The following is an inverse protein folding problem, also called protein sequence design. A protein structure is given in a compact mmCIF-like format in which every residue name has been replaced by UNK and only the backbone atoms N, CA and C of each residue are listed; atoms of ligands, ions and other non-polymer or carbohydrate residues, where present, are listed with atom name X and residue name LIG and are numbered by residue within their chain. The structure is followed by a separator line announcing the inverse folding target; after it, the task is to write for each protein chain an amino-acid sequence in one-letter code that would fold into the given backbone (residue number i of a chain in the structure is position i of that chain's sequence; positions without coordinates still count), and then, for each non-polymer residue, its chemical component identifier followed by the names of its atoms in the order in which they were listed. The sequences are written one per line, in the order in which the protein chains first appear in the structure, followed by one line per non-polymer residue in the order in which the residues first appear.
data_IF_240732595649
#
_entry.id   IF_240732595649
#
_cell.length_a   1.000
_cell.length_b   1.000
_cell.length_c   1.000
_cell.angle_alpha   90.00
_cell.angle_beta   90.00
_cell.angle_gamma   90.00
#
_symmetry.space_group_name_H-M   'P 1'
#
loop_
_entity.id
_entity.type
_entity.pdbx_description
1 polymer ?
#
# COMPACT_ATOMS: atom_id res chain seq x y z
N UNK A 1 9.73 -9.58 0.20
CA UNK A 1 9.02 -8.63 -1.17
C UNK A 1 8.30 -7.06 -1.01
N UNK A 2 8.32 -5.88 -1.19
CA UNK A 2 7.53 -4.90 -1.68
C UNK A 2 6.87 -4.91 -2.80
N UNK A 3 5.30 -4.40 -2.08
CA UNK A 3 4.48 -4.14 -3.65
C UNK A 3 4.04 -2.44 -3.77
N UNK A 4 3.97 -1.94 -4.68
CA UNK A 4 3.39 -0.61 -4.97
C UNK A 4 2.05 -1.05 -5.76
N UNK A 5 1.35 0.27 -5.93
CA UNK A 5 0.55 -0.01 -6.75
C UNK A 5 0.79 1.93 -7.77
N UNK A 6 0.74 1.83 -9.25
CA UNK A 6 1.09 2.74 -9.52
C UNK A 6 0.22 3.41 -10.19
N UNK A 7 0.36 4.70 -11.24
CA UNK A 7 -0.06 5.35 -12.79
C UNK A 7 1.61 5.56 -13.30
N UNK A 8 1.10 4.90 -14.41
CA UNK A 8 2.16 5.26 -15.31
C UNK A 8 1.41 5.46 -17.18
N UNK A 9 1.88 6.51 -17.84
CA UNK A 9 1.28 7.52 -18.83
C UNK A 9 -0.59 6.78 -18.92
N UNK A 10 -0.91 7.19 -17.82
CA UNK A 10 -2.42 7.66 -17.72
C UNK A 10 -3.23 5.68 -17.10
N UNK A 11 -2.47 4.81 -16.91
CA UNK A 11 -2.58 3.56 -16.79
C UNK A 11 -2.66 3.16 -15.39
N UNK A 12 -3.31 2.69 -14.78
CA UNK A 12 -3.03 2.51 -13.60
C UNK A 12 -2.84 1.09 -13.24
N UNK A 13 -2.23 0.25 -12.59
CA UNK A 13 -1.13 -0.70 -12.70
C UNK A 13 -0.38 -1.30 -10.78
N UNK A 14 0.30 -2.47 -10.56
CA UNK A 14 0.92 -1.99 -9.28
C UNK A 14 1.50 -3.39 -9.71
N UNK A 15 2.63 -3.50 -8.83
CA UNK A 15 3.36 -4.43 -8.92
C UNK A 15 5.01 -4.68 -7.91
N UNK A 16 5.75 -5.34 -8.26
CA UNK A 16 6.74 -5.47 -7.25
C UNK A 16 8.03 -4.65 -7.44
N UNK A 17 8.34 -3.53 -6.31
CA UNK A 17 9.30 -3.21 -6.09
C UNK A 17 10.81 -3.67 -6.15
N UNK A 18 11.84 -3.35 -6.93
CA UNK A 18 13.07 -3.95 -6.90
C UNK A 18 14.11 -2.98 -7.05
N UNK A 19 14.64 -2.52 -5.75
CA UNK A 19 15.33 -1.23 -5.96
C UNK A 19 14.57 0.02 -6.55
N UNK A 20 14.85 0.97 -7.41
CA UNK A 20 14.80 2.01 -8.23
C UNK A 20 13.98 2.04 -9.51
N UNK A 21 13.50 0.27 -9.71
CA UNK A 21 12.50 -0.10 -10.59
C UNK A 21 11.50 -1.10 -10.17
N UNK A 22 10.34 -1.32 -10.75
CA UNK A 22 8.93 -2.01 -10.45
C UNK A 22 9.07 -3.01 -11.67
N UNK A 23 8.61 -4.05 -11.09
CA UNK A 23 8.08 -5.23 -12.03
C UNK A 23 6.90 -5.23 -12.19
N UNK A 24 5.75 -5.10 -13.34
CA UNK A 24 4.63 -4.93 -13.17
C UNK A 24 3.80 -6.16 -12.87
N UNK A 25 2.59 -6.07 -12.79
CA UNK A 25 2.04 -7.63 -12.61
C UNK A 25 1.77 -8.57 -14.15
N UNK A 26 1.70 -7.57 -14.70
CA UNK A 26 1.45 -8.59 -16.32
C UNK A 26 2.81 -8.70 -16.54
N UNK A 27 3.76 -8.97 -16.14
CA UNK A 27 4.89 -9.68 -16.64
C UNK A 27 4.77 -11.07 -16.25
N UNK A 28 3.92 -11.38 -14.98
CA UNK A 28 3.51 -12.72 -14.55
C UNK A 28 2.44 -13.37 -15.03
N UNK A 29 1.42 -12.66 -15.66
CA UNK A 29 -0.07 -13.29 -16.08
C UNK A 29 -0.01 -13.30 -17.48
N UNK A 30 -0.53 -13.97 -17.85
CA UNK A 30 -1.24 -13.77 -19.69
C UNK A 30 -2.53 -12.08 -19.04
N UNK A 31 -2.70 -11.69 -19.95
CA UNK A 31 -3.92 -10.95 -19.67
C UNK A 31 -5.28 -11.49 -18.82
N UNK A 32 -6.09 -12.38 -19.77
CA UNK A 32 -6.74 -12.89 -18.94
C UNK A 32 -7.25 -13.70 -17.40
N UNK A 33 -5.96 -13.61 -17.28
CA UNK A 33 -5.50 -14.15 -15.70
C UNK A 33 -4.88 -13.37 -14.43
N UNK A 34 -4.20 -12.09 -14.95
CA UNK A 34 -4.09 -11.09 -14.91
C UNK A 34 -5.18 -10.40 -13.51
N UNK A 35 -4.80 -10.59 -12.21
CA UNK A 35 -5.45 -9.86 -10.95
C UNK A 35 -5.52 -8.63 -11.32
N UNK A 36 -6.60 -7.70 -11.26
CA UNK A 36 -6.73 -6.48 -11.54
C UNK A 36 -6.08 -5.44 -10.92
N UNK A 37 -6.45 -5.95 -9.24
CA UNK A 37 -5.84 -5.35 -8.18
C UNK A 37 -4.87 -6.32 -7.18
N UNK A 38 -4.29 -5.10 -6.29
CA UNK A 38 -3.45 -5.77 -5.42
C UNK A 38 -4.22 -6.44 -3.90
N UNK A 39 -5.76 -6.26 -4.31
CA UNK A 39 -6.69 -6.60 -2.99
C UNK A 39 -6.86 -8.42 -3.76
N UNK A 40 -7.19 -8.36 -5.41
CA UNK A 40 -7.62 -9.50 -5.62
C UNK A 40 -6.51 -10.72 -5.37
N UNK A 41 -5.62 -10.02 -6.16
CA UNK A 41 -4.54 -11.18 -5.52
C UNK A 41 -3.80 -11.36 -4.42
N UNK A 42 -4.02 -10.46 -2.90
CA UNK A 42 -4.00 -11.06 -2.33
C UNK A 42 -4.78 -12.38 -1.47
N UNK A 43 -6.01 -12.30 -2.37
CA UNK A 43 -7.63 -13.39 -2.08
C UNK A 43 -6.99 -14.74 -3.06
N UNK A 44 -6.02 -14.41 -3.78
CA UNK A 44 -5.40 -15.90 -4.49
C UNK A 44 -4.26 -16.43 -4.36
N UNK A 45 -3.89 -17.21 -3.17
CA UNK A 45 -2.44 -17.78 -3.07
C UNK A 45 -1.98 -18.61 -3.71
N UNK A 46 -2.39 -19.27 -4.61
CA UNK A 46 -1.75 -19.91 -5.46
C UNK A 46 -0.85 -18.85 -6.65
N UNK A 47 -1.75 -17.66 -6.86
CA UNK A 47 -1.14 -16.56 -8.05
C UNK A 47 0.25 -16.21 -7.28
N UNK A 48 0.15 -15.44 -6.18
CA UNK A 48 1.01 -15.24 -4.98
C UNK A 48 2.45 -16.09 -4.90
N UNK A 49 2.04 -17.56 -4.74
CA UNK A 49 3.26 -18.32 -4.70
C UNK A 49 3.80 -18.80 -5.88
N UNK A 50 3.27 -18.20 -7.51
CA UNK A 50 3.51 -18.20 -8.75
C UNK A 50 4.66 -16.81 -8.38
N UNK A 51 4.51 -15.59 -8.20
CA UNK A 51 4.92 -14.80 -8.21
C UNK A 51 6.26 -14.64 -7.46
N UNK A 52 6.10 -15.37 -6.06
CA UNK A 52 7.38 -15.67 -4.97
C UNK A 52 8.29 -16.28 -5.93
N UNK A 53 8.08 -16.91 -6.84
CA UNK A 53 9.14 -18.07 -7.46
C UNK A 53 10.10 -17.38 -8.47
N UNK A 54 9.15 -16.85 -9.59
CA UNK A 54 9.90 -16.13 -10.71
C UNK A 54 10.31 -14.50 -10.12
N UNK A 55 10.00 -13.71 -9.21
CA UNK A 55 10.50 -12.53 -9.02
C UNK A 55 11.88 -12.41 -8.57
N UNK A 56 12.37 -13.30 -8.18
CA UNK A 56 13.69 -13.23 -8.01
C UNK A 56 14.72 -12.99 -8.94
N UNK A 57 14.16 -14.11 -10.18
CA UNK A 57 15.01 -14.21 -11.49
C UNK A 57 14.97 -12.78 -12.49
N UNK A 58 14.15 -12.11 -12.08
CA UNK A 58 13.23 -10.96 -12.86
C UNK A 58 13.93 -9.48 -12.13
N UNK A 59 14.40 -8.77 -12.88
CA UNK A 59 14.73 -7.04 -12.99
C UNK A 59 13.26 -5.96 -13.18
N UNK A 60 13.48 -5.33 -12.12
CA UNK A 60 12.23 -4.33 -12.56
C UNK A 60 12.72 -3.43 -13.72
N UNK A 61 11.48 -2.82 -14.88
CA UNK A 61 11.38 -2.96 -16.07
C UNK A 61 11.46 -1.51 -16.05
N UNK A 62 10.53 -0.93 -15.06
CA UNK A 62 9.42 0.27 -14.96
C UNK A 62 10.69 1.35 -13.98
N UNK A 63 10.72 2.36 -14.35
CA UNK A 63 11.81 3.27 -13.34
C UNK A 63 10.64 3.80 -12.37
N UNK A 64 10.99 3.73 -10.89
CA UNK A 64 10.29 4.63 -9.76
C UNK A 64 9.60 5.75 -9.90
N UNK A 65 10.68 6.57 -10.73
CA UNK A 65 10.95 7.96 -10.60
C UNK A 65 9.91 8.41 -12.27
N UNK A 66 9.35 7.25 -12.97
CA UNK A 66 8.58 7.49 -14.38
C UNK A 66 7.27 7.25 -13.70
N UNK A 67 6.55 6.80 -12.54
CA UNK A 67 5.46 6.41 -11.82
C UNK A 67 5.08 7.58 -11.13
N UNK A 68 4.07 7.67 -11.24
CA UNK A 68 3.08 8.43 -9.90
C UNK A 68 2.50 7.10 -8.79
N UNK A 69 3.12 7.43 -7.51
CA UNK A 69 2.76 6.32 -6.83
C UNK A 69 0.89 6.54 -6.48
N UNK A 70 0.10 5.80 -6.08
CA UNK A 70 -0.80 5.42 -5.58
C UNK A 70 -1.16 4.34 -4.39
N UNK A 71 -1.68 4.94 -3.92
CA UNK A 71 -1.91 3.78 -2.38
C UNK A 71 -1.77 2.47 -2.67
N UNK A 72 -1.28 1.67 -2.00
CA UNK A 72 -1.36 0.21 -2.71
C UNK A 72 -2.40 -0.54 -2.16
N UNK A 73 -3.22 -0.24 -1.04
CA UNK A 73 -4.53 -0.62 -1.26
C UNK A 73 -5.69 0.44 -1.21
N UNK A 74 -6.38 0.40 -1.61
CA UNK A 74 -7.98 1.10 -1.72
C UNK A 74 -8.77 -0.03 -1.52
N UNK A 75 -9.40 0.39 0.30
CA UNK A 75 -10.33 -0.38 0.97
C UNK A 75 -11.64 -0.02 0.39
N UNK A 76 -12.50 -1.11 0.20
CA UNK A 76 -13.73 -0.78 0.35
C UNK A 76 -14.76 -0.18 1.29
N UNK A 77 -14.20 -0.44 2.09
CA UNK A 77 -14.47 0.42 3.46
C UNK A 77 -13.80 1.46 4.52
N UNK A 78 -13.58 2.01 5.38
CA UNK A 78 -13.29 2.96 6.05
C UNK A 78 -11.97 2.09 6.79
N UNK A 79 -10.91 2.75 6.96
CA UNK A 79 -9.70 2.45 7.29
C UNK A 79 -9.48 2.06 8.85
N UNK A 80 -9.82 1.38 9.78
CA UNK A 80 -9.60 1.11 11.18
C UNK A 80 -8.37 1.29 11.55
N UNK A 81 -8.14 2.95 12.76
CA UNK A 81 -6.96 3.00 12.69
C UNK A 81 -6.84 3.12 14.14
N UNK A 82 -5.47 2.14 14.99
CA UNK A 82 -5.25 2.46 16.74
C UNK A 82 -4.37 3.95 17.03
N UNK A 83 -5.28 4.32 18.13
CA UNK A 83 -4.89 5.32 18.77
C UNK A 83 -4.20 5.17 20.26
N UNK A 84 -3.37 5.71 20.20
CA UNK A 84 -2.51 5.46 21.57
C UNK A 84 -1.62 4.13 21.93
N UNK A 85 -1.07 3.58 20.62
CA UNK A 85 -0.42 2.73 20.70
C UNK A 85 0.61 2.03 21.35
N UNK A 86 1.51 3.09 21.83
CA UNK A 86 2.82 3.64 22.29
C UNK A 86 2.70 4.02 23.15
N UNK A 87 3.52 3.39 24.12
CA UNK A 87 3.34 3.82 25.87
C UNK A 87 4.08 5.72 25.82
N UNK A 88 5.59 5.63 25.02
CA UNK A 88 5.89 6.56 24.71
C UNK A 88 5.35 8.18 24.46
N UNK A 89 4.70 7.57 22.87
CA UNK A 89 3.85 8.98 22.54
C UNK A 89 2.07 9.42 23.48
N UNK A 90 1.89 8.00 24.39
CA UNK A 90 0.54 8.28 25.34
C UNK A 90 1.62 9.61 26.65
N UNK A 91 2.64 9.36 27.02
CA UNK A 91 3.59 10.05 28.06
C UNK A 91 3.79 11.49 27.29
N UNK A 92 4.27 11.67 25.73
CA UNK A 92 4.29 12.86 25.19
C UNK A 92 3.25 13.96 24.90
N UNK A 93 1.94 13.31 24.89
CA UNK A 93 0.73 14.00 25.08
C UNK A 93 -0.11 13.94 25.90
N UNK A 94 -0.07 13.44 27.01
CA UNK A 94 -0.21 13.85 28.27
C UNK A 94 0.41 12.82 29.70
N UNK A 95 -0.38 11.49 30.19
CA UNK A 95 0.31 11.26 31.47
C UNK A 95 -0.06 9.86 31.59
N UNK A 96 0.55 9.23 32.51
CA UNK A 96 0.94 7.79 32.30
C UNK A 96 -1.05 6.99 32.93
N UNK A 97 -1.79 7.84 33.23
CA UNK A 97 -3.22 7.34 33.54
C UNK A 97 -4.61 8.00 32.08
N UNK A 98 -3.45 7.93 31.22
CA UNK A 98 -3.90 8.23 29.69
C UNK A 98 -3.72 7.16 29.21
N UNK A 99 -2.88 5.93 29.28
CA UNK A 99 -2.52 4.45 28.92
C UNK A 99 -3.73 4.11 28.84
N UNK A 100 -4.18 3.80 27.65
CA UNK A 100 -5.56 3.09 27.25
C UNK A 100 -5.43 1.41 27.99
N UNK A 101 -6.49 0.93 28.78
CA UNK A 101 -6.94 -0.53 29.05
C UNK A 101 -6.61 -1.30 27.92
N UNK A 102 -7.57 -0.70 27.11
CA UNK A 102 -7.85 -1.84 25.92
C UNK A 102 -7.77 -1.33 24.71
N UNK A 103 -7.71 -1.54 23.94
CA UNK A 103 -6.77 -1.05 22.13
C UNK A 103 -8.12 -0.12 21.69
N UNK A 104 -7.53 1.38 22.04
CA UNK A 104 -8.37 2.64 21.16
C UNK A 104 -8.17 2.35 19.60
N UNK A 105 -10.25 2.33 19.14
CA UNK A 105 -10.05 2.12 17.47
C UNK A 105 -10.87 3.13 17.17
N UNK A 106 -10.30 3.69 16.14
CA UNK A 106 -10.97 4.75 15.63
C UNK A 106 -10.99 4.87 13.77
N UNK A 107 -11.99 5.40 13.03
CA UNK A 107 -11.85 5.20 11.82
C UNK A 107 -11.51 6.88 10.83
N UNK A 108 -10.53 6.24 9.73
CA UNK A 108 -10.07 7.63 8.56
C UNK A 108 -10.87 7.13 7.28
N UNK A 109 -11.90 8.26 7.02
CA UNK A 109 -12.19 7.76 5.58
C UNK A 109 -11.34 7.32 4.83
N UNK A 110 -11.28 6.23 3.65
CA UNK A 110 -11.31 5.98 2.47
C UNK A 110 -10.65 6.62 1.34
N UNK A 111 -11.11 7.91 1.26
CA UNK A 111 -10.24 8.73 0.09
C UNK A 111 -10.02 9.91 0.93
N UNK A 112 -9.25 9.61 2.18
CA UNK A 112 -7.69 10.10 3.02
C UNK A 112 -6.39 9.92 2.66
N UNK A 113 -6.70 8.20 1.52
CA UNK A 113 -5.06 7.64 1.47
C UNK A 113 -4.98 8.68 0.18
N UNK A 114 -3.57 8.60 0.48
CA UNK A 114 -2.54 8.87 -0.94
C UNK A 114 -1.57 8.21 -0.89
N UNK A 115 -0.56 7.99 -2.22
CA UNK A 115 0.16 7.19 -2.63
C UNK A 115 1.82 8.08 -2.10
N UNK A 116 2.72 7.13 -2.13
CA UNK A 116 4.03 8.31 -1.74
C UNK A 116 4.37 8.98 -2.39
N UNK A 117 5.21 10.30 -2.15
CA UNK A 117 4.92 11.42 -2.82
C UNK A 117 4.15 12.34 -3.12
N UNK A 118 2.59 12.08 -3.26
CA UNK A 118 1.50 12.75 -3.23
C UNK A 118 1.64 13.98 -2.42
N UNK A 119 0.60 14.80 -2.84
CA UNK A 119 0.20 15.94 -2.60
C UNK A 119 -0.59 16.00 -1.28
N UNK A 120 -0.12 16.67 -0.08
CA UNK A 120 -0.68 17.33 1.16
C UNK A 120 -1.35 18.59 1.31
N UNK A 121 -2.60 18.62 1.31
CA UNK A 121 -3.52 19.95 1.12
C UNK A 121 -4.09 20.24 2.73
N UNK A 122 -3.11 21.55 2.94
CA UNK A 122 -3.04 21.63 4.38
C UNK A 122 -4.49 22.85 4.64
N UNK A 123 -5.24 22.06 5.31
CA UNK A 123 -6.48 22.87 5.81
C UNK A 123 -6.31 24.53 6.31
N UNK A 124 -6.53 25.19 5.71
CA UNK A 124 -6.73 26.52 6.62
C UNK A 124 -7.93 26.57 7.22
N UNK A 125 -7.46 26.43 8.98
CA UNK A 125 -8.56 27.01 9.93
C UNK A 125 -8.69 28.54 10.32
#
# INVERSE_FOLDING_TARGET
MKWTSFRISGRESFGIVKGDRIIDISAFFAESECPHTLVELISQPEKLAHIEKQQEAMHGAIPCKDVQFLPAIIPPNNVMAVGKNYRKHVMEMGSVADIPEAIMIFTKSSNTLVGHRGRFLYMRV
#
